data_IF_194047144685
#
_entry.id   IF_194047144685
#
_cell.length_a   1.000
_cell.length_b   1.000
_cell.length_c   1.000
_cell.angle_alpha   90.00
_cell.angle_beta   90.00
_cell.angle_gamma   90.00
#
_symmetry.space_group_name_H-M   'P 1'
#
loop_
_entity.id
_entity.type
_entity.pdbx_description
1 polymer ?
#
# COMPACT_ATOMS: atom_id res chain seq x y z
N UNK A 1 -0.69 17.02 -5.60
CA UNK A 1 -0.29 16.12 -4.73
C UNK A 1 0.57 16.51 -4.60
N UNK A 2 0.72 16.62 -2.80
CA UNK A 2 1.67 17.19 -2.55
C UNK A 2 3.19 16.45 -2.71
N UNK A 3 4.34 16.88 -2.88
CA UNK A 3 5.56 16.30 -3.07
C UNK A 3 6.81 16.10 -1.90
N UNK A 4 6.05 16.14 -0.79
CA UNK A 4 6.98 15.70 0.40
C UNK A 4 5.77 14.77 1.45
N UNK A 5 6.79 13.84 1.81
CA UNK A 5 5.76 13.13 2.53
C UNK A 5 6.80 12.37 3.74
N UNK A 6 5.41 12.26 4.79
CA UNK A 6 6.39 11.92 6.21
C UNK A 6 5.69 10.18 6.26
N UNK A 7 6.87 9.58 6.71
CA UNK A 7 6.56 7.99 6.91
C UNK A 7 5.40 8.03 8.12
N UNK A 8 5.15 7.16 7.98
CA UNK A 8 4.07 6.58 8.96
C UNK A 8 4.99 5.86 9.73
N UNK A 9 5.40 6.12 10.82
CA UNK A 9 5.85 4.78 12.14
C UNK A 9 4.69 3.81 12.90
N UNK A 10 3.80 3.60 12.77
CA UNK A 10 2.81 2.71 13.24
C UNK A 10 1.18 2.51 12.48
N UNK A 11 -0.02 1.55 12.64
CA UNK A 11 -0.33 1.34 12.17
C UNK A 11 -1.55 2.53 12.61
N UNK A 12 -1.22 3.56 13.25
CA UNK A 12 -2.44 4.49 13.37
C UNK A 12 -2.18 5.60 12.82
N UNK A 13 -1.21 5.35 12.09
CA UNK A 13 -0.47 6.90 11.37
C UNK A 13 -1.56 6.76 9.98
N UNK A 14 -2.07 5.74 9.65
CA UNK A 14 -2.79 5.67 8.65
C UNK A 14 -4.18 6.04 8.70
N UNK A 15 -4.73 6.41 9.96
CA UNK A 15 -6.28 6.58 9.88
C UNK A 15 -6.56 8.26 9.69
N UNK A 16 -5.66 9.53 10.01
CA UNK A 16 -5.41 10.60 8.74
C UNK A 16 -5.26 10.20 6.89
N UNK A 17 -5.14 9.36 7.02
CA UNK A 17 -4.76 9.22 5.52
C UNK A 17 -5.89 8.81 4.39
N UNK A 18 -7.28 8.28 5.23
CA UNK A 18 -8.31 7.58 4.83
C UNK A 18 -8.83 8.67 4.51
N UNK A 19 -9.45 8.62 3.15
CA UNK A 19 -10.56 9.29 2.27
C UNK A 19 -11.82 10.14 3.60
N UNK A 20 -12.17 8.77 4.66
CA UNK A 20 -13.47 8.66 5.73
C UNK A 20 -12.34 8.43 6.69
N UNK A 21 -11.96 9.14 7.51
CA UNK A 21 -11.63 8.37 8.58
C UNK A 21 -12.53 7.52 9.64
N UNK A 22 -13.79 7.99 9.82
CA UNK A 22 -15.18 6.67 10.28
C UNK A 22 -14.99 5.16 9.74
N UNK A 23 -13.91 5.22 8.87
CA UNK A 23 -13.69 3.63 8.09
C UNK A 23 -12.42 3.11 9.21
N UNK A 24 -11.91 3.74 9.99
CA UNK A 24 -11.27 3.37 11.16
C UNK A 24 -11.61 2.57 11.91
N UNK A 25 -12.37 1.34 11.97
CA UNK A 25 -13.12 0.90 12.92
C UNK A 25 -12.39 -0.96 12.82
N UNK A 26 -12.56 -1.54 13.94
CA UNK A 26 -12.12 -2.98 14.21
C UNK A 26 -13.01 -3.68 13.15
N UNK A 27 -12.48 -4.80 12.61
CA UNK A 27 -13.25 -5.66 11.66
C UNK A 27 -13.67 -5.35 10.09
N UNK A 28 -12.66 -3.60 9.95
CA UNK A 28 -13.25 -3.18 8.47
C UNK A 28 -11.81 -3.75 8.11
N UNK A 29 -11.83 -3.30 6.63
CA UNK A 29 -10.79 -3.41 5.80
C UNK A 29 -9.26 -2.20 5.56
N UNK A 30 -9.57 -1.21 6.36
CA UNK A 30 -9.06 -0.38 5.90
C UNK A 30 -8.13 -0.41 7.50
N UNK A 31 -8.49 -0.70 8.53
CA UNK A 31 -7.59 -1.15 10.00
C UNK A 31 -6.88 -2.34 9.57
N UNK A 32 -7.85 -3.31 8.92
CA UNK A 32 -7.04 -4.42 8.57
C UNK A 32 -5.74 -4.42 7.68
N UNK A 33 -5.36 -3.97 6.91
CA UNK A 33 -4.75 -3.43 5.82
C UNK A 33 -3.24 -2.67 6.45
N UNK A 34 -4.01 -1.39 7.30
CA UNK A 34 -2.46 -0.71 8.17
C UNK A 34 -1.86 -1.68 8.82
N UNK A 35 -2.34 -2.76 9.86
CA UNK A 35 -1.92 -3.34 10.37
C UNK A 35 -0.72 -4.47 10.23
N UNK A 36 -1.53 -5.15 8.62
CA UNK A 36 -0.71 -6.44 8.13
C UNK A 36 0.23 -5.48 7.47
N UNK A 37 0.27 -4.43 6.71
CA UNK A 37 1.31 -3.74 5.92
C UNK A 37 2.36 -3.57 6.92
N UNK A 38 1.93 -2.50 7.86
CA UNK A 38 2.87 -1.63 8.58
C UNK A 38 3.30 -2.43 9.72
N UNK A 39 2.99 -3.44 10.05
CA UNK A 39 3.43 -4.24 11.21
C UNK A 39 4.78 -5.82 10.47
N UNK A 40 4.20 -6.12 9.23
CA UNK A 40 4.97 -6.89 8.58
C UNK A 40 6.44 -5.80 7.77
N UNK A 41 6.56 -4.66 8.08
CA UNK A 41 7.71 -4.06 7.80
C UNK A 41 8.26 -3.76 6.59
N UNK A 42 7.97 -4.54 5.26
CA UNK A 42 7.47 -4.96 4.40
C UNK A 42 6.65 -5.50 3.40
N UNK A 43 6.38 -6.16 2.25
CA UNK A 43 4.82 -6.92 1.79
C UNK A 43 4.54 -8.04 3.11
N UNK A 44 3.56 -7.87 3.31
CA UNK A 44 2.87 -9.11 4.03
C UNK A 44 3.01 -10.72 3.47
N UNK A 45 3.74 -12.01 4.14
CA UNK A 45 4.38 -12.80 4.20
C UNK A 45 2.94 -13.68 2.77
N UNK A 46 1.95 -13.13 2.98
CA UNK A 46 1.00 -14.15 1.53
C UNK A 46 1.39 -12.87 0.72
N UNK A 47 1.47 -12.02 0.48
CA UNK A 47 2.09 -11.39 -0.54
C UNK A 47 3.27 -11.79 -1.05
N UNK A 48 4.23 -11.41 -0.72
CA UNK A 48 5.64 -11.85 -0.79
C UNK A 48 5.76 -13.32 -1.48
N UNK A 49 4.86 -14.45 -0.96
CA UNK A 49 4.94 -15.66 -1.45
C UNK A 49 3.90 -15.50 -3.24
N UNK A 50 3.15 -14.60 -2.98
CA UNK A 50 2.81 -14.95 -4.75
C UNK A 50 3.89 -14.02 -5.54
N UNK A 51 4.79 -13.39 -5.17
CA UNK A 51 5.87 -12.65 -6.04
C UNK A 51 6.94 -13.46 -6.26
N UNK A 52 7.31 -14.73 -5.23
CA UNK A 52 8.12 -16.03 -5.16
C UNK A 52 7.65 -17.15 -5.85
N UNK A 53 6.24 -17.32 -6.04
CA UNK A 53 5.99 -18.42 -6.46
C UNK A 53 5.27 -18.05 -8.28
N UNK A 54 5.50 -16.52 -8.61
CA UNK A 54 4.71 -16.33 -9.74
C UNK A 54 5.83 -17.06 -11.08
N UNK A 55 7.61 -17.36 -10.71
CA UNK A 55 8.06 -17.53 -11.32
C UNK A 55 8.99 -16.52 -12.16
N UNK A 56 8.68 -15.63 -11.98
CA UNK A 56 9.55 -14.18 -13.16
C UNK A 56 10.21 -13.80 -11.94
N UNK A 57 11.18 -14.07 -12.93
CA UNK A 57 12.77 -13.16 -12.32
C UNK A 57 12.62 -11.97 -12.00
N UNK A 58 12.57 -11.21 -12.03
CA UNK A 58 12.09 -9.70 -11.58
C UNK A 58 11.32 -9.43 -10.08
N UNK A 59 10.54 -10.26 -9.91
CA UNK A 59 10.36 -10.92 -8.35
C UNK A 59 10.99 -11.29 -7.24
N UNK A 60 11.54 -11.86 -7.60
CA UNK A 60 12.66 -12.89 -7.11
C UNK A 60 13.40 -12.21 -6.11
N UNK A 61 13.71 -11.05 -5.87
CA UNK A 61 14.44 -10.18 -5.09
C UNK A 61 13.75 -8.79 -4.67
N UNK A 62 11.49 -8.65 -4.96
CA UNK A 62 11.30 -7.33 -4.86
C UNK A 62 11.58 -6.66 -3.44
N UNK A 63 11.79 -5.69 -3.58
CA UNK A 63 11.75 -4.68 -2.52
C UNK A 63 10.90 -3.24 -2.31
N UNK A 64 10.02 -3.23 -1.21
CA UNK A 64 9.06 -2.60 -0.73
C UNK A 64 10.00 -1.49 -0.67
N UNK A 65 9.91 -0.14 -2.07
CA UNK A 65 10.39 1.06 -1.50
C UNK A 65 9.62 2.06 -0.62
N UNK A 66 8.43 2.48 -1.34
CA UNK A 66 7.29 3.13 -0.56
C UNK A 66 5.76 2.52 -0.98
N UNK A 67 5.09 3.18 -0.01
CA UNK A 67 3.58 2.37 0.08
C UNK A 67 2.78 3.50 0.97
N UNK A 68 1.55 3.52 -0.30
CA UNK A 68 0.79 4.97 -0.13
C UNK A 68 -0.76 4.43 0.08
N UNK A 69 -1.32 4.46 1.45
CA UNK A 69 -3.03 3.99 1.30
C UNK A 69 -3.64 4.74 0.69
N UNK A 70 -4.89 4.22 0.05
CA UNK A 70 -6.15 5.42 -0.49
C UNK A 70 -5.33 6.30 -1.33
N UNK A 71 -4.21 6.12 -2.19
CA UNK A 71 -3.95 6.54 -3.09
C UNK A 71 -4.98 6.85 -4.87
N UNK A 72 -5.11 7.90 -4.72
CA UNK A 72 -6.14 8.46 -5.91
C UNK A 72 -5.56 8.50 -7.36
N UNK A 73 -6.01 7.79 -7.85
CA UNK A 73 -5.56 7.77 -9.45
C UNK A 73 -6.90 8.08 -10.46
N UNK A 74 -6.04 9.83 -11.23
CA UNK A 74 -7.17 10.31 -12.24
C UNK A 74 -8.07 9.00 -13.15
N UNK A 75 -8.60 9.15 -13.03
CA UNK A 75 -9.24 8.51 -14.47
C UNK A 75 -9.89 9.26 -15.61
N UNK A 76 -9.26 9.03 -17.23
CA UNK A 76 -9.61 9.31 -18.38
C UNK A 76 -11.22 9.24 -18.31
N UNK A 77 -12.15 10.61 -18.71
CA UNK A 77 -13.10 10.90 -18.80
C UNK A 77 -14.16 10.63 -17.60
N UNK A 78 -13.46 10.12 -16.28
CA UNK A 78 -14.20 10.15 -14.78
C UNK A 78 -14.20 11.60 -14.31
N UNK A 79 -15.48 11.89 -13.89
CA UNK A 79 -15.72 12.90 -12.80
C UNK A 79 -14.67 13.02 -11.89
N UNK A 80 -14.82 11.77 -10.80
CA UNK A 80 -13.24 11.42 -10.02
C UNK A 80 -12.82 10.32 -9.93
N UNK A 81 -11.91 10.68 -9.02
CA UNK A 81 -10.58 9.89 -9.33
C UNK A 81 -10.76 8.59 -8.69
N UNK A 82 -10.15 7.42 -9.21
CA UNK A 82 -10.28 5.83 -8.75
C UNK A 82 -9.30 6.06 -7.67
N UNK A 83 -9.51 5.23 -6.12
CA UNK A 83 -8.72 5.52 -4.98
C UNK A 83 -8.91 3.98 -4.62
N UNK A 84 -7.22 2.94 -4.81
CA UNK A 84 -6.57 1.65 -4.43
C UNK A 84 -6.84 1.56 -2.96
N UNK A 85 -6.80 0.21 -1.97
CA UNK A 85 -6.76 0.39 -1.09
C UNK A 85 -4.98 1.13 -0.71
N UNK A 86 -4.13 0.68 -1.37
CA UNK A 86 -2.87 0.51 -1.15
C UNK A 86 -2.09 0.84 -2.81
N UNK A 87 -1.22 1.95 -2.86
CA UNK A 87 -0.15 2.05 -4.08
C UNK A 87 1.29 1.29 -3.33
N UNK A 88 2.06 0.53 -3.97
CA UNK A 88 3.46 0.19 -3.61
C UNK A 88 4.21 0.68 -4.75
N UNK A 89 5.37 1.44 -4.14
CA UNK A 89 6.25 1.08 -5.55
C UNK A 89 7.59 0.34 -4.74
N UNK A 90 8.21 -0.36 -5.53
CA UNK A 90 8.71 -1.66 -5.60
C UNK A 90 10.19 -1.55 -6.10
N UNK A 91 11.17 -2.00 -5.67
CA UNK A 91 12.35 -2.55 -6.83
C UNK A 91 12.43 -4.00 -7.01
N UNK A 92 12.58 -4.25 -8.50
CA UNK A 92 12.78 -5.71 -8.77
C UNK A 92 13.99 -5.69 -9.00
N UNK A 93 14.64 -7.25 -9.04
CA UNK A 93 15.72 -7.92 -9.39
C UNK A 93 16.48 -7.03 -10.73
N UNK A 94 17.73 -6.56 -10.55
CA UNK A 94 18.44 -5.86 -10.95
C UNK A 94 17.87 -4.82 -11.67
N UNK A 95 16.89 -4.04 -11.19
CA UNK A 95 16.66 -2.79 -11.14
C UNK A 95 17.26 -1.14 -10.35
#
# INVERSE_FOLDING_TARGET
>A
MNKIFIPANKPEDWKPLLAEPKHWKTKHSAKALAYSWQEANDFPESVRNVFKNSGIELFRSIELLLAFPEYKVPLSGGSRPSQNDIFILAKGDNQ
#
